data_IF_397534550504
#
_entry.id   IF_397534550504
#
_cell.length_a   1.000
_cell.length_b   1.000
_cell.length_c   1.000
_cell.angle_alpha   90.00
_cell.angle_beta   90.00
_cell.angle_gamma   90.00
#
_symmetry.space_group_name_H-M   'P 1'
#
loop_
_entity.id
_entity.type
_entity.pdbx_description
1 polymer ?
#
# COMPACT_ATOMS: atom_id res chain seq x y z
N UNK A 1 -1.13 -26.11 -8.74
CA UNK A 1 -2.07 -24.97 -8.75
C UNK A 1 -2.71 -24.24 -6.94
N UNK A 2 -1.23 -24.39 -6.52
CA UNK A 2 -1.96 -23.89 -5.22
C UNK A 2 -1.57 -21.91 -5.24
N UNK A 3 -1.64 -21.32 -6.13
CA UNK A 3 -1.74 -19.72 -6.64
C UNK A 3 -2.97 -19.15 -6.56
N UNK A 4 -4.05 -19.47 -6.47
CA UNK A 4 -4.93 -19.20 -7.50
C UNK A 4 -5.87 -18.88 -6.14
N UNK A 5 -5.64 -19.23 -4.26
CA UNK A 5 -6.66 -19.21 -3.95
C UNK A 5 -5.80 -17.94 -2.46
N UNK A 6 -4.84 -17.69 -2.86
CA UNK A 6 -3.97 -16.52 -1.47
C UNK A 6 -4.36 -15.28 -1.86
N UNK A 7 -4.83 -14.24 -1.54
CA UNK A 7 -4.95 -13.45 -1.60
C UNK A 7 -4.32 -12.05 -0.68
N UNK A 8 -2.67 -11.68 -1.21
CA UNK A 8 -2.03 -10.93 -0.19
C UNK A 8 -2.27 -9.53 -0.44
N UNK A 9 -2.17 -8.75 0.59
CA UNK A 9 -2.81 -7.15 0.66
C UNK A 9 -2.27 -6.63 -0.83
N UNK A 10 -0.35 -6.58 -0.96
CA UNK A 10 -0.49 -5.15 -2.01
C UNK A 10 -0.75 -5.97 -3.42
N UNK A 11 -1.46 -7.35 -3.51
CA UNK A 11 -2.10 -7.88 -4.79
C UNK A 11 -2.89 -6.58 -4.97
N UNK A 12 -3.33 -6.00 -4.05
CA UNK A 12 -4.79 -5.29 -4.39
C UNK A 12 -3.79 -3.67 -5.44
N UNK A 13 -2.73 -3.29 -5.03
CA UNK A 13 -2.19 -2.31 -5.81
C UNK A 13 -1.50 -2.47 -7.14
N UNK A 14 -1.17 -4.09 -7.22
CA UNK A 14 -0.41 -4.00 -8.31
C UNK A 14 -1.73 -4.94 -9.32
N UNK A 15 -1.83 -5.70 -9.25
CA UNK A 15 -2.54 -6.92 -10.16
C UNK A 15 -4.12 -5.90 -10.40
N UNK A 16 -4.62 -5.02 -9.76
CA UNK A 16 -5.73 -4.07 -10.16
C UNK A 16 -5.74 -3.42 -11.07
N UNK A 17 -4.32 -2.99 -11.13
CA UNK A 17 -3.93 -1.86 -11.87
C UNK A 17 -4.26 -2.41 -13.57
N UNK A 18 -3.91 -3.30 -13.73
CA UNK A 18 -3.84 -3.66 -15.16
C UNK A 18 -5.50 -4.28 -15.52
N UNK A 19 -6.19 -4.61 -14.60
CA UNK A 19 -7.13 -5.02 -14.51
C UNK A 19 -8.67 -3.91 -14.61
N UNK A 20 -8.30 -3.04 -13.60
CA UNK A 20 -9.11 -1.70 -13.95
C UNK A 20 -9.44 -1.22 -15.67
N UNK A 21 -8.50 -1.30 -16.09
CA UNK A 21 -7.85 -1.19 -17.50
C UNK A 21 -8.58 -2.29 -18.59
N UNK A 22 -8.54 -3.30 -18.55
CA UNK A 22 -8.33 -4.36 -19.24
C UNK A 22 -9.60 -5.31 -19.03
N UNK A 23 -10.12 -5.81 -17.69
CA UNK A 23 -11.23 -6.61 -17.76
C UNK A 23 -11.88 -6.15 -16.43
N UNK A 24 -12.36 -4.95 -16.31
CA UNK A 24 -12.88 -4.34 -15.02
C UNK A 24 -14.05 -4.45 -14.14
N UNK A 25 -14.60 -5.68 -14.96
CA UNK A 25 -15.66 -7.28 -13.96
C UNK A 25 -14.79 -7.86 -13.19
N UNK A 26 -13.74 -8.11 -13.57
CA UNK A 26 -12.48 -9.38 -12.84
C UNK A 26 -12.49 -8.43 -11.91
N UNK A 27 -11.81 -6.61 -12.08
CA UNK A 27 -11.82 -5.96 -10.69
C UNK A 27 -12.31 -5.74 -9.78
N UNK A 28 -13.84 -5.53 -10.46
CA UNK A 28 -15.06 -5.42 -9.52
C UNK A 28 -15.22 -6.70 -8.82
N UNK A 29 -14.90 -7.53 -9.45
CA UNK A 29 -15.40 -8.83 -8.54
C UNK A 29 -14.03 -9.41 -7.26
N UNK A 30 -13.06 -8.91 -7.98
CA UNK A 30 -11.99 -9.10 -6.75
C UNK A 30 -12.40 -7.87 -5.49
N UNK A 31 -12.78 -6.98 -6.14
CA UNK A 31 -13.29 -5.98 -4.77
C UNK A 31 -14.31 -6.55 -3.81
N UNK A 32 -15.52 -7.13 -4.84
CA UNK A 32 -16.85 -8.02 -4.07
C UNK A 32 -16.04 -9.11 -3.33
N UNK A 33 -14.98 -9.70 -3.24
CA UNK A 33 -14.33 -10.63 -2.65
C UNK A 33 -13.98 -10.18 -1.21
N UNK A 34 -13.29 -8.73 -1.54
CA UNK A 34 -12.78 -8.49 -0.04
C UNK A 34 -13.77 -8.33 0.65
N UNK A 35 -15.14 -7.23 -0.07
CA UNK A 35 -16.84 -7.04 0.86
C UNK A 35 -17.00 -8.14 1.38
N UNK A 36 -16.70 -9.59 0.96
CA UNK A 36 -17.39 -10.73 1.43
C UNK A 36 -16.30 -11.21 2.52
N UNK A 37 -15.71 -10.89 2.71
CA UNK A 37 -14.64 -10.67 4.20
C UNK A 37 -15.17 -9.83 4.97
N UNK A 38 -15.75 -9.26 5.26
CA UNK A 38 -16.08 -7.91 6.01
C UNK A 38 -16.48 -8.60 7.41
N UNK A 39 -17.08 -9.36 7.31
CA UNK A 39 -17.30 -9.68 8.66
C UNK A 39 -16.15 -10.39 9.41
N UNK A 40 -15.32 -11.29 8.53
CA UNK A 40 -14.21 -11.67 9.39
C UNK A 40 -13.06 -10.27 9.68
N UNK A 41 -12.83 -9.49 8.88
CA UNK A 41 -12.28 -8.41 8.99
C UNK A 41 -12.85 -7.90 10.47
N UNK A 42 -14.17 -7.39 10.73
CA UNK A 42 -14.48 -6.66 11.62
C UNK A 42 -14.18 -8.19 13.16
N UNK A 43 -14.33 -9.22 12.58
CA UNK A 43 -13.81 -10.17 13.67
C UNK A 43 -12.51 -9.66 13.90
N UNK A 44 -11.60 -9.69 13.29
CA UNK A 44 -10.13 -9.24 13.78
C UNK A 44 -10.03 -8.49 14.12
N UNK A 45 -10.35 -7.55 14.28
CA UNK A 45 -10.47 -5.70 14.50
C UNK A 45 -10.89 -5.50 16.14
N UNK A 46 -12.40 -6.79 16.05
CA UNK A 46 -12.24 -6.67 17.31
C UNK A 46 -11.61 -7.73 18.52
N UNK A 47 -10.32 -8.73 18.20
CA UNK A 47 -9.36 -9.53 18.19
C UNK A 47 -8.38 -8.93 19.20
N UNK A 48 -7.66 -7.45 18.10
CA UNK A 48 -7.09 -6.55 18.32
C UNK A 48 -7.45 -5.59 19.37
N UNK A 49 -8.90 -5.42 19.51
CA UNK A 49 -9.25 -4.71 20.54
C UNK A 49 -9.17 -3.02 19.45
N UNK A 50 -9.92 -3.29 18.38
CA UNK A 50 -10.23 -2.11 17.47
C UNK A 50 -11.40 -2.31 17.30
N UNK A 51 -12.16 -1.26 16.88
CA UNK A 51 -13.01 -1.19 16.12
C UNK A 51 -12.87 -0.85 14.65
N UNK A 52 -13.76 -1.34 13.92
CA UNK A 52 -13.89 -1.09 12.65
C UNK A 52 -13.55 -2.40 12.10
N UNK A 53 -12.69 -2.38 10.65
CA UNK A 53 -12.68 -3.59 10.46
C UNK A 53 -10.69 -3.81 9.66
N UNK A 54 -10.29 -5.15 9.77
CA UNK A 54 -8.84 -5.32 9.77
C UNK A 54 -8.91 -6.32 8.52
N UNK A 55 -8.54 -6.18 7.71
CA UNK A 55 -8.54 -6.66 6.45
C UNK A 55 -7.29 -7.62 6.93
N UNK A 56 -7.12 -9.07 6.78
CA UNK A 56 -5.87 -9.74 6.77
C UNK A 56 -4.95 -9.97 5.89
N UNK A 57 -3.68 -9.67 5.99
CA UNK A 57 -2.44 -9.35 5.39
C UNK A 57 -1.86 -10.65 4.25
N UNK A 58 -2.24 -12.04 4.52
CA UNK A 58 -2.70 -13.27 4.24
C UNK A 58 -4.12 -14.38 4.49
N UNK A 59 -4.76 -13.87 3.72
CA UNK A 59 -6.04 -15.30 3.90
C UNK A 59 -6.58 -16.16 2.74
N UNK A 60 -7.34 -16.87 2.96
CA UNK A 60 -8.15 -17.84 1.96
C UNK A 60 -9.59 -17.72 2.08
N UNK A 61 -9.95 -17.37 3.43
CA UNK A 61 -11.63 -17.51 3.74
C UNK A 61 -11.84 -15.92 4.76
N UNK A 62 -10.73 -15.09 4.59
CA UNK A 62 -10.96 -14.02 5.38
C UNK A 62 -9.96 -13.44 6.61
N UNK A 63 -10.09 -14.99 7.25
CA UNK A 63 -9.17 -14.77 8.33
C UNK A 63 -7.47 -14.38 7.96
N UNK A 64 -7.06 -14.50 8.78
CA UNK A 64 -5.30 -13.89 8.80
C UNK A 64 -4.86 -15.29 8.82
N UNK A 65 -4.03 -15.77 8.09
CA UNK A 65 -3.24 -16.85 8.01
C UNK A 65 -1.61 -16.69 7.86
N UNK A 66 -0.99 -15.61 8.70
CA UNK A 66 0.29 -15.33 8.38
C UNK A 66 1.00 -15.96 9.74
N UNK A 67 1.30 -16.90 9.96
CA UNK A 67 1.51 -17.49 11.70
C UNK A 67 2.67 -17.98 10.60
N UNK A 68 3.64 -18.02 10.30
CA UNK A 68 4.78 -18.32 9.68
C UNK A 68 5.89 -16.98 9.65
N UNK A 69 4.86 -15.66 9.85
CA UNK A 69 5.43 -14.51 9.40
C UNK A 69 4.71 -13.57 10.31
N UNK A 70 4.93 -13.79 12.04
CA UNK A 70 3.70 -12.77 12.84
C UNK A 70 4.04 -11.41 12.91
N UNK A 71 5.00 -10.98 12.40
CA UNK A 71 5.42 -9.92 11.91
C UNK A 71 4.35 -9.21 10.89
N UNK A 72 3.83 -10.02 10.16
CA UNK A 72 3.13 -9.59 8.76
C UNK A 72 1.36 -9.41 9.34
N UNK A 73 1.27 -9.74 10.58
CA UNK A 73 -0.02 -9.64 10.87
C UNK A 73 -0.26 -7.97 11.25
N UNK A 74 0.85 -7.26 11.07
CA UNK A 74 0.88 -5.56 11.85
C UNK A 74 0.99 -4.94 10.22
N UNK A 75 0.59 -5.20 9.48
CA UNK A 75 0.44 -4.85 7.87
C UNK A 75 -1.25 -4.29 7.50
N UNK A 76 -1.19 -3.14 8.48
CA UNK A 76 -2.52 -2.55 8.58
C UNK A 76 -3.11 -1.77 7.01
N UNK A 77 -1.16 -1.31 6.67
CA UNK A 77 -1.91 -0.60 5.58
C UNK A 77 -2.46 -1.39 4.31
N UNK A 78 -2.86 -2.58 4.65
CA UNK A 78 -3.87 -3.45 3.78
C UNK A 78 -4.99 -2.94 3.34
N UNK A 79 -5.91 -2.38 4.91
CA UNK A 79 -6.97 -1.90 5.10
C UNK A 79 -6.94 -0.31 3.73
N UNK A 80 -6.39 0.39 3.35
CA UNK A 80 -5.91 1.18 2.77
C UNK A 80 -5.54 1.06 1.13
N UNK A 81 -4.94 0.30 0.99
CA UNK A 81 -4.46 -0.51 -0.10
C UNK A 81 -5.80 -0.86 -0.74
N UNK A 82 -6.66 -1.84 0.04
CA UNK A 82 -8.03 -2.44 -0.57
C UNK A 82 -8.64 -1.04 -0.94
N UNK A 83 -9.10 -0.01 -0.05
CA UNK A 83 -9.69 1.34 -0.41
C UNK A 83 -9.28 2.12 -1.61
N UNK A 84 -7.94 2.08 -1.95
CA UNK A 84 -7.02 2.93 -2.97
C UNK A 84 -7.83 1.78 -4.13
N UNK A 85 -7.39 1.01 -3.96
CA UNK A 85 -7.74 0.26 -5.22
C UNK A 85 -9.66 0.09 -5.73
N UNK A 86 -10.55 0.63 -4.61
CA UNK A 86 -11.90 0.82 -4.77
C UNK A 86 -12.21 1.76 -4.99
N UNK A 87 -11.09 2.74 -4.84
CA UNK A 87 -10.89 4.30 -5.66
C UNK A 87 -10.53 4.50 -6.50
N UNK A 88 -9.47 4.04 -7.09
CA UNK A 88 -9.01 4.11 -8.66
C UNK A 88 -10.33 3.00 -9.50
N UNK A 89 -11.00 1.80 -9.11
CA UNK A 89 -11.82 1.16 -10.05
C UNK A 89 -13.18 2.54 -10.16
N UNK A 90 -13.56 3.23 -9.47
CA UNK A 90 -14.92 3.87 -9.27
C UNK A 90 -14.67 5.09 -10.81
N UNK A 91 -13.23 5.75 -9.72
CA UNK A 91 -12.56 6.54 -10.82
C UNK A 91 -12.67 6.40 -12.39
N UNK A 92 -11.78 5.12 -12.79
CA UNK A 92 -11.63 4.97 -13.87
C UNK A 92 -12.54 4.27 -15.12
N UNK A 93 -13.62 3.23 -13.98
CA UNK A 93 -15.12 2.83 -14.60
C UNK A 93 -15.93 3.33 -14.61
N UNK A 94 -16.27 4.65 -13.93
CA UNK A 94 -17.29 5.15 -13.32
C UNK A 94 -18.46 4.86 -12.79
N UNK A 95 -18.04 3.18 -12.83
CA UNK A 95 -19.36 2.29 -11.63
C UNK A 95 -19.22 2.83 -10.33
N UNK A 96 -20.37 3.86 -10.37
CA UNK A 96 -20.26 3.93 -8.85
C UNK A 96 -21.26 2.94 -8.03
N UNK A 97 -21.57 1.99 -8.85
CA UNK A 97 -22.87 1.13 -7.76
C UNK A 97 -21.81 0.11 -6.83
N UNK A 98 -21.11 -0.26 -7.43
CA UNK A 98 -19.87 -0.99 -6.16
C UNK A 98 -19.92 -0.21 -5.05
N UNK A 99 -19.69 1.46 -5.31
CA UNK A 99 -18.87 2.06 -4.43
C UNK A 99 -19.57 2.76 -3.72
N UNK A 100 -21.38 2.61 -3.99
CA UNK A 100 -22.25 2.76 -2.76
C UNK A 100 -23.32 1.66 -2.05
N UNK A 101 -22.98 0.94 -2.90
CA UNK A 101 -23.91 -0.39 -2.15
C UNK A 101 -22.65 -1.46 -1.01
N UNK A 102 -21.67 -1.57 -1.88
CA UNK A 102 -20.55 -2.27 -1.11
C UNK A 102 -19.30 -1.96 -0.07
N UNK A 103 -18.69 -0.94 -1.39
CA UNK A 103 -17.52 -0.30 -0.81
C UNK A 103 -17.22 0.81 0.05
N UNK A 104 -19.26 1.49 0.41
CA UNK A 104 -18.73 2.37 1.22
C UNK A 104 -18.48 2.13 2.76
N UNK A 105 -19.39 0.67 3.04
CA UNK A 105 -19.60 0.12 4.13
C UNK A 105 -17.78 -0.05 4.71
N UNK A 106 -17.13 -0.94 3.59
CA UNK A 106 -15.55 -1.36 3.76
C UNK A 106 -15.07 0.28 3.77
N UNK A 107 -15.34 1.36 3.64
CA UNK A 107 -14.73 1.91 3.90
C UNK A 107 -14.82 3.02 5.56
N UNK A 108 -16.54 2.86 5.99
CA UNK A 108 -16.54 3.52 7.16
C UNK A 108 -16.13 2.39 8.02
N UNK A 109 -15.86 1.07 7.68
CA UNK A 109 -15.23 0.16 8.57
C UNK A 109 -13.76 0.93 8.75
N UNK A 110 -13.34 0.90 7.60
CA UNK A 110 -11.41 0.76 8.03
C UNK A 110 -11.22 2.45 8.33
N UNK A 111 -12.21 3.15 8.43
CA UNK A 111 -12.04 4.34 8.54
C UNK A 111 -11.85 4.92 10.29
N UNK A 112 -12.77 4.06 10.70
CA UNK A 112 -13.15 3.62 12.59
C UNK A 112 -11.83 2.92 13.13
N UNK A 113 -11.22 1.98 11.85
CA UNK A 113 -9.96 1.15 12.88
C UNK A 113 -8.88 2.09 12.53
N UNK A 114 -8.80 3.31 11.23
CA UNK A 114 -7.80 4.22 11.55
C UNK A 114 -7.90 4.85 12.50
N UNK A 115 -8.62 5.49 13.19
CA UNK A 115 -8.85 6.59 14.11
C UNK A 115 -8.61 5.77 15.59
N UNK A 116 -9.19 4.55 15.44
CA UNK A 116 -9.13 3.78 16.51
C UNK A 116 -7.42 3.51 16.96
N UNK A 117 -7.14 3.23 15.75
CA UNK A 117 -5.27 2.84 15.81
C UNK A 117 -4.61 3.47 16.07
N UNK A 118 -4.89 4.80 15.83
CA UNK A 118 -4.03 6.23 16.10
C UNK A 118 -4.40 7.06 17.26
N UNK A 119 -3.06 7.82 17.77
CA UNK A 119 -3.62 8.38 18.50
C UNK A 119 -3.11 10.15 17.54
N UNK A 120 -3.42 11.60 18.74
CA UNK A 120 -2.50 12.51 18.88
C UNK A 120 -1.62 12.86 19.63
N UNK A 121 -0.38 13.08 19.42
CA UNK A 121 0.75 12.92 20.14
C UNK A 121 1.33 14.37 20.33
N UNK A 122 0.55 14.62 21.65
CA UNK A 122 1.88 16.28 22.10
C UNK A 122 3.08 16.59 21.30
N UNK A 123 3.80 15.67 21.87
CA UNK A 123 5.12 15.45 21.39
C UNK A 123 5.45 15.56 19.85
N UNK A 124 4.63 15.31 19.09
CA UNK A 124 4.24 15.53 17.67
C UNK A 124 3.72 16.93 17.45
N UNK A 125 3.77 17.68 18.47
CA UNK A 125 2.66 19.23 18.15
C UNK A 125 1.25 18.81 17.87
N UNK A 126 0.43 17.98 18.24
CA UNK A 126 -0.95 17.68 18.31
C UNK A 126 -1.56 17.15 16.82
N UNK A 127 0.00 15.91 16.27
CA UNK A 127 -0.19 15.26 15.16
C UNK A 127 -0.66 14.07 15.08
N UNK A 128 -1.71 13.64 14.59
CA UNK A 128 -2.31 11.85 14.14
C UNK A 128 -1.03 11.06 13.58
N UNK A 129 -0.56 10.41 14.84
CA UNK A 129 0.53 9.48 14.99
C UNK A 129 -0.08 7.57 14.44
N UNK A 130 0.60 7.12 13.91
CA UNK A 130 -0.02 5.66 13.91
C UNK A 130 1.68 4.67 14.06
N UNK A 131 1.31 4.09 15.31
CA UNK A 131 2.75 3.46 15.92
C UNK A 131 2.25 1.83 15.95
N UNK A 132 3.03 1.31 15.72
CA UNK A 132 3.60 -0.16 15.85
C UNK A 132 3.15 -1.02 14.14
N UNK A 133 3.24 -0.41 13.24
CA UNK A 133 2.84 -0.92 12.20
C UNK A 133 4.32 -1.69 11.41
N UNK A 134 3.89 -2.55 10.64
CA UNK A 134 4.40 -2.83 9.69
C UNK A 134 4.19 -2.75 8.07
N UNK A 135 4.81 -1.76 7.28
CA UNK A 135 4.88 -1.09 6.10
C UNK A 135 4.95 -2.30 5.15
N UNK A 136 5.08 -2.04 3.80
CA UNK A 136 4.89 -3.20 2.72
C UNK A 136 6.34 -4.18 3.06
N UNK A 137 6.89 -3.09 3.16
CA UNK A 137 8.39 -3.73 3.45
C UNK A 137 8.61 -4.42 4.79
N UNK A 138 9.13 -6.26 4.54
CA UNK A 138 9.53 -6.63 5.51
C UNK A 138 10.66 -6.98 6.20
N UNK A 139 11.57 -6.30 5.74
CA UNK A 139 12.85 -6.02 6.77
C UNK A 139 12.71 -4.60 7.30
N UNK A 140 11.52 -3.87 7.12
CA UNK A 140 11.46 -2.83 8.62
C UNK A 140 10.09 -2.90 9.56
N UNK A 141 9.86 -3.64 10.31
CA UNK A 141 8.76 -4.32 10.70
C UNK A 141 8.40 -3.52 12.25
N UNK A 142 7.34 -3.48 12.75
CA UNK A 142 6.78 -2.99 14.01
C UNK A 142 7.28 -1.79 14.56
N UNK A 143 7.27 -0.82 13.60
CA UNK A 143 7.46 0.41 13.40
C UNK A 143 6.78 1.76 14.01
N UNK A 144 7.40 2.68 14.06
CA UNK A 144 6.58 4.24 14.32
C UNK A 144 6.38 4.61 13.37
N UNK A 145 5.01 5.53 12.59
CA UNK A 145 5.13 6.21 11.76
C UNK A 145 5.65 6.15 10.61
N UNK A 146 5.33 4.49 10.16
CA UNK A 146 5.48 4.22 8.57
C UNK A 146 5.13 5.57 7.80
N UNK A 147 6.05 5.78 6.69
CA UNK A 147 5.67 6.80 5.99
C UNK A 147 4.43 6.41 5.04
N UNK A 148 4.92 5.25 4.21
CA UNK A 148 3.48 4.24 3.26
C UNK A 148 2.17 4.56 4.01
N UNK A 149 2.43 3.68 5.32
CA UNK A 149 1.14 3.62 5.78
C UNK A 149 0.42 4.71 5.94
N UNK A 150 1.29 5.89 6.99
CA UNK A 150 0.25 7.05 7.34
C UNK A 150 -0.07 8.00 6.25
N UNK A 151 0.65 7.86 4.76
CA UNK A 151 -0.03 8.26 3.49
C UNK A 151 -1.00 7.73 3.23
N UNK A 152 -0.84 6.34 2.89
CA UNK A 152 -2.21 5.41 2.61
C UNK A 152 -3.50 5.44 3.04
N UNK A 153 -3.56 5.65 5.13
CA UNK A 153 -4.46 6.33 5.89
C UNK A 153 -4.55 7.46 5.43
N UNK A 154 -4.27 8.13 5.45
CA UNK A 154 -4.80 9.89 5.28
C UNK A 154 -5.25 9.48 4.26
N UNK A 155 -5.59 8.98 2.74
CA UNK A 155 -6.02 8.69 2.05
C UNK A 155 -7.48 7.93 2.11
N UNK A 156 -7.47 7.06 3.09
CA UNK A 156 -8.36 6.31 2.70
C UNK A 156 -9.70 6.89 3.81
N UNK A 157 -9.22 8.11 5.07
CA UNK A 157 -10.03 8.85 5.62
C UNK A 157 -10.48 9.80 4.34
N UNK A 158 -9.57 10.21 3.84
CA UNK A 158 -10.05 11.35 2.59
C UNK A 158 -11.11 10.62 1.92
N UNK A 159 -11.00 9.41 1.42
CA UNK A 159 -12.28 8.92 0.43
C UNK A 159 -12.93 8.57 1.39
N UNK A 160 -13.82 7.79 2.55
CA UNK A 160 -14.32 7.88 3.36
C UNK A 160 -14.91 8.87 3.42
N UNK A 161 -14.70 10.16 4.12
CA UNK A 161 -14.81 11.81 4.53
C UNK A 161 -15.63 12.12 2.80
N UNK A 162 -15.14 12.12 1.65
CA UNK A 162 -15.55 12.36 0.94
C UNK A 162 -17.11 11.74 -0.29
N UNK A 163 -16.94 10.13 0.20
CA UNK A 163 -17.96 9.42 -0.35
C UNK A 163 -19.46 9.67 0.62
N UNK A 164 -18.94 9.49 1.71
CA UNK A 164 -20.28 9.74 3.00
C UNK A 164 -20.78 10.80 2.63
N UNK A 165 -19.91 12.43 2.65
CA UNK A 165 -20.68 13.02 1.98
C UNK A 165 -21.71 13.64 1.09
N UNK A 166 -20.92 12.82 -0.37
CA UNK A 166 -21.90 12.71 -1.43
C UNK A 166 -22.50 12.20 -1.69
N UNK A 167 -22.98 11.18 -0.67
CA UNK A 167 -23.82 10.23 -0.46
C UNK A 167 -25.25 10.77 0.47
N UNK A 168 -24.78 11.59 1.58
CA UNK A 168 -25.42 12.45 2.28
C UNK A 168 -26.40 13.25 1.00
N UNK A 169 -25.56 13.92 0.53
CA UNK A 169 -25.76 15.25 -0.30
C UNK A 169 -27.03 14.60 -1.48
N UNK A 170 -26.44 13.57 -2.05
CA UNK A 170 -26.98 13.45 -3.20
C UNK A 170 -27.67 11.73 -3.68
N UNK A 171 -28.20 11.20 -2.60
CA UNK A 171 -28.20 9.79 -2.39
C UNK A 171 -28.61 9.72 -1.25
N UNK A 172 -29.83 10.64 -0.25
CA UNK A 172 -30.25 10.74 0.75
C UNK A 172 -30.66 9.23 1.49
N UNK A 173 -31.80 8.44 0.67
CA UNK A 173 -31.95 7.25 0.72
C UNK A 173 -30.59 6.13 0.49
N UNK A 174 -29.82 6.23 0.29
CA UNK A 174 -29.10 4.93 0.34
C UNK A 174 -27.56 5.42 1.72
N UNK A 175 -27.93 6.82 1.98
CA UNK A 175 -27.06 6.51 2.82
C UNK A 175 -27.49 6.56 4.44
N UNK A 176 -28.74 6.87 4.60
CA UNK A 176 -29.76 6.38 6.11
C UNK A 176 -29.44 4.62 5.57
N UNK A 177 -30.14 3.73 4.83
CA UNK A 177 -29.18 2.40 4.80
C UNK A 177 -27.73 2.31 5.39
N UNK A 178 -27.17 2.89 4.37
CA UNK A 178 -25.87 2.92 5.29
C UNK A 178 -25.49 3.17 6.67
N UNK A 179 -26.56 4.12 7.06
CA UNK A 179 -26.39 4.52 8.50
C UNK A 179 -26.74 3.69 9.35
N UNK A 180 -27.80 3.02 8.44
CA UNK A 180 -28.72 2.13 9.85
C UNK A 180 -27.90 0.02 9.45
N UNK A 181 -26.97 0.26 8.33
CA UNK A 181 -26.32 -0.88 8.38
C UNK A 181 -24.77 -0.93 9.49
N UNK A 182 -24.90 0.21 9.36
CA UNK A 182 -22.92 0.36 10.02
C UNK A 182 -23.40 1.56 11.23
N UNK A 183 -24.48 1.74 11.69
CA UNK A 183 -24.67 2.52 13.15
C UNK A 183 -23.85 3.96 13.14
N UNK A 184 -23.57 4.53 11.58
CA UNK A 184 -23.14 5.84 11.44
C UNK A 184 -23.67 6.86 12.36
N UNK A 185 -22.14 7.79 12.82
CA UNK A 185 -22.54 8.87 13.68
C UNK A 185 -21.44 9.66 12.85
N UNK A 186 -22.97 11.08 13.45
CA UNK A 186 -22.43 12.23 12.12
C UNK A 186 -20.52 12.70 12.93
N UNK A 187 -20.66 12.55 13.87
CA UNK A 187 -19.36 13.41 14.18
C UNK A 187 -18.10 12.40 14.32
N UNK A 188 -18.02 10.81 14.01
CA UNK A 188 -17.61 10.17 13.15
C UNK A 188 -16.65 10.65 12.15
N UNK A 189 -17.82 11.18 11.22
CA UNK A 189 -16.81 11.66 9.92
C UNK A 189 -16.13 13.09 9.90
N UNK A 190 -16.65 13.67 11.32
CA UNK A 190 -15.73 14.89 11.10
C UNK A 190 -14.44 14.16 12.29
N UNK A 191 -13.82 13.23 13.20
CA UNK A 191 -13.35 12.48 13.54
C UNK A 191 -12.37 12.43 12.20
N UNK A 192 -12.58 11.46 11.85
CA UNK A 192 -11.77 11.11 10.34
C UNK A 192 -11.38 12.18 9.64
N UNK A 193 -12.25 13.59 9.29
CA UNK A 193 -11.31 14.53 8.39
C UNK A 193 -10.48 15.05 9.23
N UNK A 194 -10.36 15.10 10.86
CA UNK A 194 -9.63 15.51 12.17
C UNK A 194 -8.41 14.72 11.83
N UNK A 195 -8.35 13.38 11.67
CA UNK A 195 -7.51 12.48 11.62
C UNK A 195 -6.28 12.65 10.77
N UNK A 196 -7.34 12.86 9.17
CA UNK A 196 -6.59 13.14 8.00
C UNK A 196 -5.94 14.50 8.01
N UNK A 197 -6.34 15.37 8.29
CA UNK A 197 -6.30 16.77 8.36
C UNK A 197 -4.61 16.77 9.06
N UNK A 198 -4.42 16.26 10.13
CA UNK A 198 -3.46 16.10 11.12
C UNK A 198 -2.56 14.81 10.99
N UNK A 199 -2.67 14.23 10.14
CA UNK A 199 -1.72 12.74 9.96
C UNK A 199 -0.37 12.97 9.40
N UNK A 200 0.68 12.57 10.40
CA UNK A 200 2.16 12.77 10.45
C UNK A 200 2.59 12.20 9.80
N UNK A 201 3.21 12.85 8.72
CA UNK A 201 4.19 11.92 7.59
C UNK A 201 5.88 12.44 8.46
N UNK A 202 6.26 11.81 8.37
CA UNK A 202 7.52 12.09 8.74
C UNK A 202 8.99 12.49 7.28
N UNK A 203 8.98 13.30 7.47
CA UNK A 203 10.06 14.19 6.42
C UNK A 203 11.11 15.00 7.16
N UNK A 204 12.30 14.40 6.89
CA UNK A 204 13.56 14.75 7.08
C UNK A 204 14.36 16.50 5.67
N UNK A 205 14.07 17.39 6.60
CA UNK A 205 14.22 18.60 5.99
C UNK A 205 15.77 18.67 5.62
N UNK A 206 16.71 18.15 6.49
CA UNK A 206 17.99 18.45 5.47
C UNK A 206 18.46 17.46 4.78
N UNK A 207 17.94 16.34 4.43
CA UNK A 207 18.08 15.53 3.35
C UNK A 207 16.84 15.64 2.68
N UNK A 208 15.96 16.12 2.68
CA UNK A 208 14.50 16.57 1.96
C UNK A 208 14.23 15.67 1.28
N UNK A 209 13.82 13.76 2.14
CA UNK A 209 13.10 13.01 1.87
C UNK A 209 12.30 12.46 3.25
N UNK A 210 11.68 11.74 2.84
CA UNK A 210 10.67 10.96 3.82
C UNK A 210 11.29 9.73 4.31
N UNK A 211 11.69 9.44 5.68
CA UNK A 211 12.05 8.57 6.54
C UNK A 211 11.34 7.47 6.45
N UNK A 212 11.76 5.93 5.86
CA UNK A 212 10.73 5.13 5.56
C UNK A 212 9.80 4.71 7.25
N UNK A 213 9.70 5.13 8.14
CA UNK A 213 9.68 5.30 9.47
C UNK A 213 10.37 6.28 10.57
N UNK A 214 9.66 6.50 12.06
CA UNK A 214 10.44 7.95 12.75
C UNK A 214 12.03 7.35 12.69
N UNK A 215 11.83 5.84 12.81
CA UNK A 215 13.90 5.22 13.51
C UNK A 215 14.66 5.07 12.58
N UNK A 216 14.37 5.54 11.46
CA UNK A 216 15.00 4.48 10.10
C UNK A 216 16.14 5.14 9.71
N UNK A 217 16.41 6.80 9.71
CA UNK A 217 17.36 7.22 9.65
C UNK A 217 18.64 7.16 10.70
N UNK A 218 18.31 6.99 12.07
CA UNK A 218 19.38 6.68 13.24
C UNK A 218 19.88 5.06 12.90
N UNK A 219 19.41 4.17 12.22
CA UNK A 219 20.06 3.03 11.94
C UNK A 219 21.24 2.72 11.07
N UNK A 220 22.05 1.77 11.65
CA UNK A 220 23.16 1.82 10.72
C UNK A 220 22.78 1.18 9.46
N UNK A 221 23.53 1.79 8.54
CA UNK A 221 23.67 1.14 6.83
C UNK A 221 23.77 -0.35 6.64
N UNK A 222 23.04 -1.34 6.27
CA UNK A 222 24.04 -2.78 5.95
C UNK A 222 24.57 -2.56 4.42
N UNK A 223 25.72 -3.20 4.82
CA UNK A 223 27.03 -3.26 3.54
C UNK A 223 26.49 -4.06 2.62
N UNK A 224 25.52 -3.75 1.96
CA UNK A 224 24.86 -4.46 0.53
C UNK A 224 26.35 -5.33 0.01
N UNK A 225 27.00 -4.23 -0.63
CA UNK A 225 28.43 -4.35 -1.51
C UNK A 225 28.78 -5.42 -1.18
N UNK A 226 29.35 -5.98 -0.14
CA UNK A 226 30.51 -6.74 0.56
C UNK A 226 29.31 -7.87 1.03
N UNK A 227 28.35 -8.31 0.79
CA UNK A 227 27.01 -9.02 1.28
C UNK A 227 27.28 -10.23 0.29
N UNK A 228 27.81 -11.60 0.69
CA UNK A 228 27.62 -12.13 -0.48
C UNK A 228 26.34 -12.71 -1.34
N UNK A 229 26.35 -12.79 -2.84
CA UNK A 229 25.16 -13.11 -3.34
C UNK A 229 24.11 -14.01 -2.84
N UNK A 230 25.11 -15.28 -2.03
CA UNK A 230 24.33 -16.40 -1.79
C UNK A 230 23.75 -16.24 -0.90
N UNK A 231 23.41 -15.02 -0.04
CA UNK A 231 23.10 -15.05 1.39
C UNK A 231 21.52 -14.07 0.99
N UNK A 232 21.17 -14.02 -0.22
CA UNK A 232 20.27 -13.35 -0.46
C UNK A 232 19.19 -14.34 -0.68
N UNK A 233 17.73 -14.29 -0.22
CA UNK A 233 17.07 -13.21 0.47
C UNK A 233 17.74 -12.87 1.61
N UNK A 234 17.49 -11.97 2.39
CA UNK A 234 18.60 -11.93 4.30
C UNK A 234 17.26 -12.23 4.78
N UNK A 235 16.32 -12.42 5.05
CA UNK A 235 15.29 -13.49 5.79
C UNK A 235 15.93 -14.64 6.09
N UNK A 236 16.20 -15.30 4.70
CA UNK A 236 16.72 -16.85 4.73
C UNK A 236 18.18 -17.36 5.76
N UNK A 237 18.79 -16.12 5.60
CA UNK A 237 20.30 -16.06 5.89
C UNK A 237 20.51 -15.64 7.57
N UNK A 238 20.19 -14.68 8.13
CA UNK A 238 19.85 -14.00 9.07
C UNK A 238 18.64 -13.39 9.97
N UNK A 239 18.97 -13.75 11.21
CA UNK A 239 18.10 -13.65 12.10
C UNK A 239 17.42 -12.32 11.95
N UNK A 240 15.84 -12.47 11.91
CA UNK A 240 14.78 -11.06 11.27
C UNK A 240 15.42 -9.89 12.55
N UNK A 241 15.57 -9.93 13.44
CA UNK A 241 15.87 -8.96 14.41
C UNK A 241 17.57 -8.24 14.26
N UNK A 242 18.75 -9.29 13.35
CA UNK A 242 19.80 -8.59 12.93
C UNK A 242 19.41 -7.19 11.57
N UNK A 243 18.89 -7.63 10.94
CA UNK A 243 18.35 -7.29 9.76
C UNK A 243 17.39 -5.53 10.07
N UNK A 244 16.58 -6.02 11.01
CA UNK A 244 15.34 -4.92 11.75
C UNK A 244 16.35 -3.79 12.52
N UNK A 245 17.47 -3.82 12.54
CA UNK A 245 18.49 -3.31 13.31
C UNK A 245 19.22 -1.89 12.22
N UNK A 246 19.19 -2.79 10.55
CA UNK A 246 19.71 -1.56 9.85
C UNK A 246 18.91 -0.82 8.77
N UNK A 247 19.44 0.09 7.94
CA UNK A 247 18.96 0.77 7.08
C UNK A 247 19.48 -0.52 5.77
N UNK A 248 18.28 -1.08 5.71
CA UNK A 248 18.44 -2.33 4.30
C UNK A 248 16.58 -2.51 4.42
N UNK A 249 16.41 -1.95 2.98
CA UNK A 249 15.10 -2.59 2.65
C UNK A 249 14.50 -3.82 1.23
N UNK A 250 13.67 -4.59 1.63
CA UNK A 250 13.20 -5.51 0.74
C UNK A 250 12.40 -4.91 -1.00
N UNK A 251 11.77 -3.86 -0.41
CA UNK A 251 11.33 -2.88 -1.11
C UNK A 251 10.56 -1.58 -0.50
N UNK A 252 11.06 -0.85 -1.26
CA UNK A 252 10.66 1.00 -0.77
C UNK A 252 9.61 1.15 -0.58
N UNK A 253 9.07 1.47 1.05
CA UNK A 253 7.83 1.55 1.03
C UNK A 253 7.57 2.98 0.35
N UNK A 254 8.28 4.48 0.48
CA UNK A 254 8.21 5.32 0.26
C UNK A 254 8.39 5.27 -1.31
N UNK A 255 9.11 4.36 -2.41
CA UNK A 255 8.77 4.66 -3.86
C UNK A 255 8.00 4.23 -4.11
N UNK A 256 7.27 2.64 -3.40
CA UNK A 256 5.63 2.75 -3.68
C UNK A 256 4.83 4.19 -3.92
N UNK A 257 4.88 4.91 -2.56
CA UNK A 257 4.03 5.96 -1.97
C UNK A 257 4.25 7.08 -3.19
N UNK A 258 5.50 7.02 -3.73
CA UNK A 258 5.40 8.25 -4.87
C UNK A 258 5.15 7.79 -6.35
N UNK A 259 4.85 6.30 -5.83
CA UNK A 259 3.98 6.06 -7.55
C UNK A 259 2.60 5.95 -7.37
N UNK A 260 1.94 5.56 -6.44
CA UNK A 260 0.51 5.51 -6.32
C UNK A 260 -0.06 6.75 -5.93
N UNK A 261 0.56 7.74 -4.83
CA UNK A 261 0.03 8.92 -4.54
C UNK A 261 1.35 10.27 -5.23
N UNK A 262 1.61 10.24 -6.60
CA UNK A 262 2.44 10.82 -6.97
C UNK A 262 2.19 12.80 -7.29
N UNK A 263 1.49 12.70 -7.25
CA UNK A 263 0.84 14.15 -6.87
C UNK A 263 0.84 15.05 -6.01
N UNK A 264 1.20 14.21 -4.41
CA UNK A 264 1.80 14.34 -3.01
C UNK A 264 3.25 14.93 -3.29
N UNK A 265 4.28 14.64 -4.47
CA UNK A 265 5.16 14.77 -4.40
C UNK A 265 5.49 15.90 -5.43
N UNK A 266 6.40 16.24 -5.07
CA UNK A 266 7.63 17.09 -5.71
C UNK A 266 8.59 16.50 -6.84
N UNK A 267 9.05 16.84 -7.86
CA UNK A 267 9.92 15.98 -9.12
C UNK A 267 11.42 15.76 -8.08
N UNK A 268 11.57 17.19 -7.32
CA UNK A 268 12.90 16.96 -6.73
C UNK A 268 12.61 16.06 -5.12
N UNK A 269 11.60 15.79 -4.91
CA UNK A 269 11.67 14.83 -3.64
C UNK A 269 11.43 13.61 -4.08
N UNK A 270 10.66 13.41 -5.44
CA UNK A 270 10.63 12.26 -5.99
C UNK A 270 12.30 11.55 -6.44
N UNK A 271 13.02 13.03 -7.22
CA UNK A 271 14.55 12.41 -7.49
C UNK A 271 15.12 12.30 -5.99
N UNK A 272 14.76 12.56 -4.70
CA UNK A 272 15.68 12.62 -3.56
C UNK A 272 15.56 11.36 -2.85
N UNK A 273 14.13 11.18 -2.49
CA UNK A 273 13.77 9.48 -2.21
C UNK A 273 14.39 8.47 -3.34
N UNK A 274 13.94 8.47 -4.70
CA UNK A 274 14.48 7.74 -5.16
C UNK A 274 16.62 7.47 -4.83
N UNK A 275 16.81 8.31 -4.83
CA UNK A 275 18.48 8.19 -5.18
C UNK A 275 18.69 7.69 -3.50
N UNK A 276 17.92 7.83 -2.59
CA UNK A 276 18.40 7.39 -1.28
C UNK A 276 18.12 6.12 -1.08
N UNK A 277 16.86 5.82 -1.44
CA UNK A 277 16.53 4.13 -1.27
C UNK A 277 16.51 3.15 -2.33
N UNK A 278 17.34 3.46 -3.00
CA UNK A 278 17.49 3.48 -4.14
C UNK A 278 19.20 1.97 -4.03
N UNK A 279 19.93 2.47 -3.67
CA UNK A 279 21.15 1.94 -2.89
C UNK A 279 20.39 0.87 -1.56
N UNK A 280 19.81 1.11 -0.83
CA UNK A 280 19.47 0.34 0.03
C UNK A 280 18.44 -0.74 -0.03
N UNK A 281 17.67 -0.83 -1.52
CA UNK A 281 16.89 -1.80 -1.66
C UNK A 281 17.66 -2.99 -2.44
N UNK A 282 17.19 -4.18 -1.34
CA UNK A 282 17.89 -5.77 -2.08
C UNK A 282 17.34 -6.27 -3.09
N UNK A 283 16.25 -6.05 -3.32
CA UNK A 283 15.95 -6.67 -4.79
C UNK A 283 14.74 -8.07 -4.53
N UNK A 284 14.96 -8.48 -3.31
CA UNK A 284 14.68 -9.54 -2.77
C UNK A 284 12.73 -10.32 -2.77
N UNK A 285 12.40 -8.72 -3.13
CA UNK A 285 10.81 -8.75 -3.96
C UNK A 285 10.66 -8.62 -5.03
N UNK A 286 10.02 -9.45 -5.38
CA UNK A 286 9.52 -9.53 -6.74
C UNK A 286 8.73 -8.56 -7.47
N UNK A 287 8.07 -7.55 -6.34
CA UNK A 287 7.34 -6.41 -6.64
C UNK A 287 8.13 -5.04 -7.00
N UNK A 288 9.68 -5.24 -6.36
CA UNK A 288 10.59 -3.97 -6.19
C UNK A 288 11.02 -3.38 -7.60
N UNK A 289 11.45 -4.15 -8.72
CA UNK A 289 12.10 -4.20 -9.79
C UNK A 289 11.08 -2.80 -10.92
N UNK A 290 9.76 -3.19 -10.77
CA UNK A 290 8.41 -2.62 -11.47
C UNK A 290 8.44 -1.59 -11.13
N UNK A 291 8.17 -1.16 -9.38
CA UNK A 291 7.90 0.27 -9.03
C UNK A 291 8.97 0.90 -8.85
N UNK A 292 11.00 0.44 -8.80
CA UNK A 292 11.67 0.88 -9.37
C UNK A 292 12.23 1.59 -10.47
N UNK A 293 11.49 0.81 -11.87
CA UNK A 293 11.60 0.54 -12.71
C UNK A 293 10.71 1.98 -13.34
N UNK A 294 9.86 2.20 -12.61
CA UNK A 294 8.46 3.37 -13.02
C UNK A 294 9.04 5.24 -12.25
N UNK A 295 9.64 4.94 -11.19
CA UNK A 295 10.09 6.19 -10.82
C UNK A 295 11.13 6.05 -11.25
N UNK A 296 12.17 5.31 -11.76
CA UNK A 296 13.53 5.82 -12.12
C UNK A 296 13.26 6.32 -13.68
N UNK A 297 12.51 6.09 -14.41
CA UNK A 297 12.14 6.40 -15.56
C UNK A 297 11.31 8.08 -15.27
N UNK A 298 10.61 8.28 -14.40
CA UNK A 298 10.12 9.26 -14.31
C UNK A 298 10.89 10.34 -13.36
N UNK A 299 11.90 9.79 -12.87
CA UNK A 299 13.14 11.06 -12.20
C UNK A 299 14.14 10.98 -13.33
N UNK A 300 13.99 10.69 -15.03
CA UNK A 300 15.21 10.73 -15.40
C UNK A 300 16.29 9.65 -15.32
N UNK A 301 16.42 8.77 -14.38
CA UNK A 301 17.38 7.47 -14.45
C UNK A 301 17.53 6.78 -15.55
N UNK A 302 17.36 6.82 -16.68
CA UNK A 302 16.55 5.90 -17.97
C UNK A 302 17.75 4.72 -17.54
N UNK A 303 18.92 4.19 -17.48
CA UNK A 303 19.56 2.94 -17.58
C UNK A 303 19.04 2.07 -16.37
N UNK A 304 18.91 2.75 -15.49
CA UNK A 304 18.38 2.20 -14.29
C UNK A 304 16.85 1.68 -14.28
N UNK A 305 16.20 2.86 -15.11
CA UNK A 305 14.45 2.42 -15.32
C UNK A 305 14.84 0.88 -16.74
N UNK A 306 15.91 1.08 -17.76
CA UNK A 306 15.42 -0.18 -18.15
C UNK A 306 16.38 -1.21 -17.55
N UNK A 307 16.99 -1.43 -16.67
CA UNK A 307 17.29 -2.59 -16.03
C UNK A 307 16.19 -2.91 -15.25
N UNK A 308 15.72 -2.01 -14.33
CA UNK A 308 15.00 -2.45 -13.46
C UNK A 308 13.38 -3.05 -14.14
N UNK A 309 12.98 -2.90 -15.50
CA UNK A 309 12.17 -3.07 -16.48
C UNK A 309 12.87 -4.66 -16.86
N UNK A 310 13.79 -4.88 -17.48
CA UNK A 310 14.11 -6.10 -17.85
C UNK A 310 14.34 -6.97 -16.94
N UNK A 311 14.06 -7.08 -15.65
CA UNK A 311 14.33 -7.76 -14.32
C UNK A 311 13.17 -8.26 -14.71
N UNK A 312 12.19 -7.15 -14.22
CA UNK A 312 10.58 -7.64 -14.07
C UNK A 312 9.86 -8.26 -15.19
N UNK A 313 10.08 -8.13 -16.23
CA UNK A 313 9.57 -9.27 -17.73
C UNK A 313 10.21 -10.32 -17.40
N UNK A 314 11.60 -10.54 -16.70
CA UNK A 314 12.43 -11.78 -17.03
C UNK A 314 12.00 -12.73 -15.60
N UNK A 315 11.49 -11.92 -15.00
CA UNK A 315 11.03 -12.57 -13.05
C UNK A 315 11.01 -14.18 -13.05
N UNK A 316 9.65 -14.51 -14.19
CA UNK A 316 9.28 -15.47 -14.29
C UNK A 316 9.94 -16.11 -15.86
N UNK A 317 10.14 -15.96 -16.29
CA UNK A 317 10.27 -16.22 -17.93
C UNK A 317 12.04 -16.82 -18.03
N UNK A 318 12.94 -16.56 -17.14
CA UNK A 318 14.06 -16.64 -16.98
C UNK A 318 14.48 -17.12 -15.73
N UNK A 319 13.25 -17.49 -14.78
CA UNK A 319 13.46 -17.79 -13.31
C UNK A 319 14.61 -17.37 -12.50
N UNK A 320 14.30 -15.55 -12.38
CA UNK A 320 15.60 -14.64 -12.24
C UNK A 320 15.22 -14.36 -10.55
N UNK A 321 14.17 -15.00 -9.67
CA UNK A 321 14.23 -15.39 -8.35
C UNK A 321 14.86 -16.87 -7.84
N UNK A 322 15.11 -17.53 -8.89
CA UNK A 322 15.18 -19.10 -8.37
C UNK A 322 13.82 -19.93 -7.76
N UNK A 323 12.76 -19.13 -8.05
CA UNK A 323 11.72 -20.17 -7.26
C UNK A 323 10.84 -19.92 -8.04
N UNK A 324 10.64 -20.20 -9.53
CA UNK A 324 9.54 -20.29 -10.21
C UNK A 324 8.84 -21.61 -10.05
N UNK A 325 9.31 -22.47 -9.68
CA UNK A 325 9.13 -23.76 -8.99
C UNK A 325 7.78 -24.00 -7.92
N UNK A 326 7.97 -22.83 -7.26
CA UNK A 326 6.88 -22.31 -6.23
C UNK A 326 5.40 -22.03 -7.11
N UNK A 327 5.70 -21.55 -8.43
CA UNK A 327 4.69 -20.73 -8.75
C UNK A 327 5.20 -19.41 -9.44
N UNK A 328 4.06 -18.91 -10.18
CA UNK A 328 4.24 -17.88 -10.97
C UNK A 328 4.01 -16.56 -10.31
N UNK A 329 4.70 -15.29 -10.25
CA UNK A 329 4.52 -13.97 -9.49
C UNK A 329 3.80 -13.25 -10.42
N UNK A 330 2.07 -13.56 -9.97
CA UNK A 330 1.00 -12.83 -11.04
C UNK A 330 1.41 -11.32 -10.58
N UNK A 331 1.47 -11.00 -9.40
CA UNK A 331 1.62 -9.59 -8.97
C UNK A 331 2.59 -8.46 -9.80
N UNK A 332 3.99 -9.09 -9.85
CA UNK A 332 5.11 -8.87 -10.89
C UNK A 332 4.91 -8.74 -12.16
N UNK A 333 3.54 -10.03 -12.89
CA UNK A 333 3.38 -9.69 -13.96
C UNK A 333 2.38 -8.31 -14.53
N UNK A 334 2.17 -8.06 -13.39
CA UNK A 334 0.86 -7.07 -13.70
C UNK A 334 1.87 -5.62 -13.20
N UNK A 335 2.72 -5.72 -12.32
CA UNK A 335 3.92 -4.85 -12.51
C UNK A 335 4.49 -4.44 -14.01
N UNK A 336 4.52 -5.52 -14.45
CA UNK A 336 5.30 -5.44 -16.00
C UNK A 336 4.38 -4.75 -17.28
N UNK A 337 2.94 -4.65 -16.67
CA UNK A 337 2.19 -4.00 -17.60
C UNK A 337 2.82 -2.58 -16.87
N UNK A 338 2.65 -2.29 -15.78
CA UNK A 338 2.35 -1.31 -15.47
C UNK A 338 3.78 -0.20 -15.60
N UNK A 339 5.18 -1.15 -16.13
CA UNK A 339 6.33 -0.84 -16.50
C UNK A 339 5.57 0.01 -17.66
N UNK A 340 5.16 -0.80 -18.21
CA UNK A 340 5.40 -0.36 -19.98
C UNK A 340 4.38 1.00 -19.79
N UNK A 341 3.11 0.95 -19.26
CA UNK A 341 2.07 2.12 -18.99
C UNK A 341 2.51 3.26 -18.10
N UNK A 342 3.08 3.12 -17.01
CA UNK A 342 3.13 4.10 -15.81
C UNK A 342 4.62 4.65 -16.11
N UNK A 343 5.32 3.86 -16.20
CA UNK A 343 7.18 3.98 -16.18
C UNK A 343 7.56 4.52 -18.09
N UNK A 344 7.08 3.92 -19.00
CA UNK A 344 7.88 4.43 -19.93
C UNK A 344 6.62 4.92 -20.59
N UNK A 345 5.50 4.89 -21.39
CA UNK A 345 4.59 5.78 -21.40
C UNK A 345 3.92 7.20 -20.24
N UNK A 346 4.31 6.95 -19.44
CA UNK A 346 4.29 8.30 -18.60
C UNK A 346 3.13 8.64 -17.79
N UNK A 347 2.09 7.54 -18.52
CA UNK A 347 0.42 7.84 -17.26
C UNK A 347 0.41 7.81 -16.43
N UNK A 348 -0.59 8.92 -16.40
CA UNK A 348 -0.61 9.36 -14.71
C UNK A 348 -2.34 9.22 -14.49
N UNK A 349 -3.05 8.79 -13.74
CA UNK A 349 -4.90 8.34 -13.85
C UNK A 349 -5.14 9.40 -12.52
N UNK A 350 -4.65 10.33 -11.74
CA UNK A 350 -5.14 10.71 -10.46
C UNK A 350 -6.43 11.32 -10.45
N UNK A 351 -7.40 10.97 -9.55
CA UNK A 351 -8.56 11.45 -9.25
C UNK A 351 -9.57 11.31 -10.24
N UNK A 352 -9.00 10.11 -11.75
CA UNK A 352 -10.01 9.87 -12.53
C UNK A 352 -9.79 10.30 -13.92
N UNK A 353 -8.41 11.21 -13.82
CA UNK A 353 -7.70 12.10 -15.40
C UNK A 353 -7.00 11.30 -15.56
N UNK A 354 -6.48 11.19 -16.91
CA UNK A 354 -5.47 10.12 -17.67
C UNK A 354 -5.15 11.24 -18.15
N UNK A 355 -3.29 11.51 -18.01
CA UNK A 355 -2.74 12.25 -18.49
C UNK A 355 -1.27 11.64 -19.06
N UNK A 356 -0.42 12.07 -19.89
CA UNK A 356 0.73 11.26 -20.50
C UNK A 356 2.00 11.89 -20.74
N UNK A 357 3.03 11.73 -19.48
CA UNK A 357 3.90 12.55 -19.43
C UNK A 357 5.16 11.54 -19.83
N UNK A 358 5.80 11.38 -21.22
CA UNK A 358 6.52 10.10 -21.21
C UNK A 358 8.17 10.62 -21.26
#
# INVERSE_FOLDING_TARGET
TRSSVESRGLGDVYKRQILIYTAPEIARNLLRFRYSMLEQARTRAREMNLQGALFPWRTSNGEEASAYYAAGTAQYHINADIMYALKKYAEITNDKSLLYNEGVEMLVETARMWVDLGFYSDRKGGKFCINGVTGPDEYTTVVNNNAYTNMMARENLFFAVKTVKEMLDAYPDQYENLKHRTNLETDEIDAWQKAADNMYVPFDRKLGIHPQDEDFLDLEAWDIKNTPRELFPLLLHYHPLVIYRHQVIKQADVVLAMFLLGNLFTDKQKKRNFDYYDPLTTGDSSLSACIQSIIAAEVGANEKAMGYARYAVLMDLADVGGNMAEGCHIASMGGTWMVAVYGFAGMRDYDGHITFEP
#
